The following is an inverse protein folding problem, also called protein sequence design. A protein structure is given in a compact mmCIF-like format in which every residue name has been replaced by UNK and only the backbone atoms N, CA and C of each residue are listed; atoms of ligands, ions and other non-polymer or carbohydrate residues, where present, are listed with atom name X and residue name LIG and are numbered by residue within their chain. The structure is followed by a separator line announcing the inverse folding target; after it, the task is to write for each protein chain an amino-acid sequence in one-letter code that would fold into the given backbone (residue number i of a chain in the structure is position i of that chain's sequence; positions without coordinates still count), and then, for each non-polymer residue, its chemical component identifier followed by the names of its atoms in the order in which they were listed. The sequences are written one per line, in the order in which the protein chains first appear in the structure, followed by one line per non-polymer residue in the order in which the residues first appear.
data_IF_071194302000
#
_entry.id   IF_071194302000
#
_cell.length_a   1.000
_cell.length_b   1.000
_cell.length_c   1.000
_cell.angle_alpha   90.00
_cell.angle_beta   90.00
_cell.angle_gamma   90.00
#
_symmetry.space_group_name_H-M   'P 1'
#
loop_
_entity.id
_entity.type
_entity.pdbx_description
1 polymer ?
#
# COMPACT_ATOMS: atom_id res chain seq x y z
N UNK A 1 10.73 19.48 -3.51
CA UNK A 1 9.69 19.25 -5.21
C UNK A 1 8.48 18.61 -4.14
N UNK A 2 7.71 18.99 -3.75
CA UNK A 2 5.93 18.21 -2.91
C UNK A 2 5.71 17.37 -3.60
N UNK A 3 4.84 16.40 -3.23
CA UNK A 3 4.15 15.38 -3.71
C UNK A 3 3.17 16.32 -4.99
N UNK A 4 2.94 17.66 -4.74
CA UNK A 4 1.74 18.17 -5.30
C UNK A 4 2.86 18.67 -6.63
N UNK A 5 3.98 19.36 -6.77
CA UNK A 5 4.49 19.74 -7.87
C UNK A 5 4.99 18.63 -8.56
N UNK A 6 4.81 16.88 -8.49
CA UNK A 6 5.21 16.02 -9.42
C UNK A 6 3.91 15.81 -9.88
N UNK A 7 2.68 16.04 -9.31
CA UNK A 7 1.34 15.33 -9.37
C UNK A 7 1.14 16.40 -10.80
N UNK A 8 1.32 17.67 -10.49
CA UNK A 8 1.31 18.35 -11.79
C UNK A 8 2.40 18.78 -13.06
N UNK A 9 3.69 18.22 -12.86
CA UNK A 9 4.57 17.87 -13.84
C UNK A 9 3.95 16.42 -14.48
N UNK A 10 3.73 15.57 -13.77
CA UNK A 10 3.14 14.44 -14.73
C UNK A 10 1.63 15.18 -15.50
N UNK A 11 0.62 16.04 -15.00
CA UNK A 11 -0.21 16.16 -15.57
C UNK A 11 0.23 17.12 -17.42
N UNK A 12 1.26 18.02 -16.69
CA UNK A 12 1.82 18.47 -17.96
C UNK A 12 2.82 17.56 -19.15
N UNK A 13 3.35 16.77 -18.53
CA UNK A 13 4.02 15.42 -19.69
C UNK A 13 2.78 14.76 -20.43
N UNK A 14 2.12 14.30 -19.56
CA UNK A 14 0.59 13.84 -20.38
C UNK A 14 -0.04 15.13 -21.59
N UNK A 15 -0.35 16.18 -20.96
CA UNK A 15 -1.26 16.94 -22.02
C UNK A 15 -0.07 17.19 -23.41
N UNK A 16 1.39 17.05 -23.15
CA UNK A 16 2.42 17.15 -23.90
C UNK A 16 2.38 15.92 -24.84
N UNK A 17 1.97 14.83 -24.76
CA UNK A 17 2.11 13.64 -25.51
C UNK A 17 0.45 13.70 -26.32
N UNK A 18 -0.39 14.20 -25.39
CA UNK A 18 -1.98 13.98 -25.28
C UNK A 18 -1.73 14.52 -27.21
N UNK A 19 -3.09 13.63 -28.05
CA UNK A 19 -2.81 13.79 -29.58
C UNK A 19 -1.95 13.47 -30.06
N UNK A 20 -0.74 13.01 -29.67
CA UNK A 20 0.16 11.92 -30.55
C UNK A 20 0.77 10.88 -29.75
N UNK A 21 0.20 10.54 -28.85
CA UNK A 21 0.46 9.10 -28.66
C UNK A 21 -1.02 8.35 -28.33
N UNK A 22 -0.69 7.41 -28.97
CA UNK A 22 -1.68 5.99 -29.11
C UNK A 22 -2.40 5.44 -27.95
N UNK A 23 -1.32 5.68 -27.19
CA UNK A 23 -1.69 5.03 -25.62
C UNK A 23 -1.04 5.46 -24.57
N UNK A 24 -1.31 6.18 -23.51
CA UNK A 24 -0.27 6.65 -21.85
C UNK A 24 -0.78 5.92 -20.65
N UNK A 25 0.21 4.76 -20.89
CA UNK A 25 0.09 4.07 -19.32
C UNK A 25 1.19 5.24 -18.83
N UNK A 26 1.32 4.96 -17.12
CA UNK A 26 1.89 5.34 -15.58
C UNK A 26 2.39 4.59 -15.07
N UNK A 27 3.32 4.42 -15.14
CA UNK A 27 4.15 3.86 -13.60
C UNK A 27 4.19 4.38 -11.98
N UNK A 28 3.62 4.68 -11.31
CA UNK A 28 3.44 5.65 -10.02
C UNK A 28 3.56 4.65 -8.92
N UNK A 29 4.76 4.62 -8.49
CA UNK A 29 5.19 3.35 -7.83
C UNK A 29 4.55 4.15 -6.40
N UNK A 30 4.08 5.25 -5.77
CA UNK A 30 3.15 5.56 -4.91
C UNK A 30 2.24 5.94 -5.14
N UNK A 31 0.63 6.37 -4.95
CA UNK A 31 0.00 7.05 -5.36
C UNK A 31 -0.14 8.21 -4.93
N UNK A 32 -0.39 9.29 -5.65
CA UNK A 32 -0.91 10.62 -5.07
C UNK A 32 -1.88 10.49 -4.28
N UNK A 33 -1.97 10.93 -3.08
CA UNK A 33 -3.31 11.22 -2.08
C UNK A 33 -3.37 9.31 -1.55
N UNK A 34 -2.57 8.48 -1.68
CA UNK A 34 -2.94 7.42 -1.80
C UNK A 34 -3.16 7.26 0.03
N UNK A 35 -3.05 7.51 0.64
CA UNK A 35 -3.89 7.59 2.22
C UNK A 35 -5.10 8.35 2.39
N UNK A 36 -5.58 9.13 1.31
CA UNK A 36 -6.81 9.96 1.55
C UNK A 36 -7.87 9.09 -0.18
N UNK A 37 -7.85 7.98 0.47
CA UNK A 37 -8.53 6.89 -0.11
C UNK A 37 -10.34 6.43 0.32
N UNK A 38 -10.35 6.44 1.67
CA UNK A 38 -12.03 7.07 2.01
C UNK A 38 -12.09 8.23 2.33
N UNK A 39 -13.49 8.49 2.58
CA UNK A 39 -14.09 10.14 2.98
C UNK A 39 -14.31 9.64 4.55
N UNK A 40 -13.97 10.13 5.53
CA UNK A 40 -14.70 10.80 7.06
C UNK A 40 -15.51 11.88 6.99
N UNK A 41 -16.24 11.94 7.14
CA UNK A 41 -17.10 13.30 7.20
C UNK A 41 -16.84 14.70 5.92
N UNK A 42 -16.34 15.10 6.28
CA UNK A 42 -16.33 16.64 5.58
C UNK A 42 -14.99 16.56 4.39
N UNK A 43 -14.02 15.56 4.81
CA UNK A 43 -12.84 15.43 4.31
C UNK A 43 -12.45 15.41 2.33
N UNK A 44 -11.31 15.85 1.84
CA UNK A 44 -11.26 15.28 0.75
C UNK A 44 -11.22 14.48 0.43
N UNK A 45 -11.42 13.93 -1.09
CA UNK A 45 -10.85 12.08 -1.63
C UNK A 45 -9.98 12.20 -2.60
N UNK A 46 -8.87 13.07 -2.12
CA UNK A 46 -7.70 12.80 -3.31
C UNK A 46 -7.04 11.97 -4.15
N UNK A 47 -7.07 10.81 -3.22
CA UNK A 47 -6.53 10.05 -4.37
C UNK A 47 -7.65 9.79 -5.24
N UNK A 48 -8.71 9.33 -4.97
CA UNK A 48 -9.75 9.06 -6.01
C UNK A 48 -10.43 10.03 -7.02
N UNK A 49 -9.88 11.40 -6.58
CA UNK A 49 -10.23 12.87 -7.65
C UNK A 49 -9.19 12.37 -8.63
N UNK A 50 -8.18 12.58 -8.05
CA UNK A 50 -6.81 11.87 -8.89
C UNK A 50 -6.68 11.16 -9.75
N UNK A 51 -6.75 10.00 -9.22
CA UNK A 51 -7.17 9.19 -10.57
C UNK A 51 -8.38 9.31 -11.63
N UNK A 52 -9.65 9.39 -11.17
CA UNK A 52 -10.33 10.39 -11.83
C UNK A 52 -9.88 11.55 -13.32
N UNK A 53 -9.03 12.68 -12.29
CA UNK A 53 -8.55 13.21 -13.18
C UNK A 53 -7.46 12.63 -14.32
N UNK A 54 -6.75 12.00 -14.35
CA UNK A 54 -5.86 10.95 -14.89
C UNK A 54 -6.64 10.21 -16.44
N UNK A 55 -7.56 9.72 -15.92
CA UNK A 55 -8.59 9.09 -16.56
C UNK A 55 -9.24 9.94 -17.86
N UNK A 56 -9.67 11.14 -16.90
CA UNK A 56 -10.30 11.92 -17.53
C UNK A 56 -9.36 13.20 -18.98
N UNK A 57 -7.81 12.43 -18.79
CA UNK A 57 -6.68 12.91 -19.45
C UNK A 57 -6.48 11.99 -20.33
N UNK A 58 -7.01 11.04 -20.46
CA UNK A 58 -7.12 9.81 -21.58
C UNK A 58 -5.37 8.77 -20.93
N UNK A 59 -5.21 8.61 -19.76
CA UNK A 59 -4.59 7.94 -19.35
C UNK A 59 -5.04 6.29 -19.46
N UNK A 60 -4.72 5.19 -20.23
CA UNK A 60 -5.45 4.35 -20.35
C UNK A 60 -5.06 3.00 -19.06
N UNK A 61 -4.14 3.21 -18.34
CA UNK A 61 -3.42 2.25 -17.11
C UNK A 61 -2.69 3.18 -16.03
N UNK A 62 -2.96 2.83 -15.20
CA UNK A 62 -1.79 3.30 -13.81
C UNK A 62 -1.07 2.08 -13.34
N UNK A 63 0.07 1.53 -13.16
CA UNK A 63 0.50 0.99 -12.87
C UNK A 63 1.56 1.32 -11.33
N UNK A 64 0.79 0.70 -10.01
CA UNK A 64 1.62 0.93 -8.98
C UNK A 64 2.08 -0.16 -7.67
N UNK A 65 3.07 0.27 -6.96
CA UNK A 65 3.35 -0.88 -6.23
C UNK A 65 2.74 -0.86 -4.81
N UNK A 66 1.63 -1.77 -4.26
CA UNK A 66 1.29 -1.81 -3.02
C UNK A 66 0.46 -0.85 -2.72
N UNK A 67 -0.55 -0.05 -3.43
CA UNK A 67 -1.68 0.81 -2.67
C UNK A 67 -2.28 0.60 -1.46
N UNK A 68 -2.19 1.44 -0.61
CA UNK A 68 -2.45 1.91 0.65
C UNK A 68 -3.96 1.07 0.68
N UNK A 69 -4.93 0.77 -0.07
CA UNK A 69 -5.79 0.56 0.12
C UNK A 69 -5.97 0.21 -1.21
N UNK A 70 -6.26 -0.97 -1.68
CA UNK A 70 -6.59 -1.85 -3.02
C UNK A 70 -7.75 -1.86 -4.18
N UNK A 71 -8.86 -0.91 -3.07
CA UNK A 71 -10.24 -0.66 -3.39
C UNK A 71 -9.91 0.38 -4.01
N UNK A 72 -8.53 1.30 -4.10
CA UNK A 72 -8.88 2.73 -5.02
C UNK A 72 -9.14 2.70 -6.41
N UNK A 73 -9.13 1.18 -7.01
CA UNK A 73 -9.32 0.79 -8.00
C UNK A 73 -10.71 1.50 -8.66
N UNK A 74 -11.60 0.90 -7.51
CA UNK A 74 -13.13 1.30 -7.56
C UNK A 74 -13.89 2.36 -8.02
N UNK A 75 -12.76 3.65 -7.80
CA UNK A 75 -12.93 5.51 -8.10
C UNK A 75 -12.75 5.49 -9.94
N UNK A 76 -12.27 4.51 -10.30
CA UNK A 76 -11.82 4.58 -12.21
C UNK A 76 -12.30 2.88 -12.75
N UNK A 77 -13.44 2.77 -12.60
CA UNK A 77 -13.69 1.27 -12.74
C UNK A 77 -13.69 0.94 -14.64
N UNK A 78 -13.64 2.12 -15.63
CA UNK A 78 -13.15 2.38 -17.34
C UNK A 78 -11.71 2.66 -17.49
N UNK A 79 -10.91 2.33 -16.58
CA UNK A 79 -9.42 2.48 -16.48
C UNK A 79 -8.30 1.41 -15.77
N UNK A 80 -7.24 1.03 -16.74
CA UNK A 80 -6.59 0.02 -16.09
C UNK A 80 -5.73 0.59 -14.61
N UNK A 81 -6.20 -0.41 -13.54
CA UNK A 81 -5.06 0.09 -12.51
C UNK A 81 -4.18 -1.54 -12.17
N UNK A 82 -3.13 -1.83 -12.19
CA UNK A 82 -2.59 -2.79 -11.37
C UNK A 82 -1.51 -2.25 -10.64
N UNK A 83 -2.13 -3.08 -9.41
CA UNK A 83 -1.42 -3.10 -8.05
C UNK A 83 -0.21 -3.66 -7.88
N UNK A 84 0.58 -3.83 -8.14
CA UNK A 84 1.68 -4.73 -8.32
C UNK A 84 2.44 -4.50 -6.42
N UNK A 85 2.23 -6.15 -5.71
CA UNK A 85 2.51 -6.18 -4.85
C UNK A 85 4.33 -7.08 -4.47
N UNK A 86 5.07 -6.36 -4.24
CA UNK A 86 6.43 -6.43 -4.97
C UNK A 86 6.96 -7.83 -3.76
N UNK A 87 6.25 -8.69 -3.53
CA UNK A 87 6.82 -9.67 -2.07
C UNK A 87 7.77 -10.47 -2.43
N UNK A 88 7.42 -11.03 -3.87
CA UNK A 88 8.42 -11.92 -4.61
C UNK A 88 9.83 -11.28 -4.46
N UNK A 89 10.32 -10.39 -5.03
CA UNK A 89 11.41 -9.12 -5.21
C UNK A 89 11.79 -9.01 -3.95
N UNK A 90 11.07 -8.52 -2.72
CA UNK A 90 11.66 -8.53 -1.58
C UNK A 90 11.92 -9.68 -0.99
N UNK A 91 11.69 -11.12 -0.74
CA UNK A 91 11.87 -12.11 -0.15
C UNK A 91 12.90 -12.62 -1.51
N UNK A 92 13.26 -12.50 -2.40
CA UNK A 92 14.68 -12.66 -2.82
C UNK A 92 15.53 -12.03 -2.89
N UNK A 93 15.72 -10.37 -2.68
CA UNK A 93 16.66 -10.05 -2.01
C UNK A 93 17.21 -10.14 -0.60
N UNK A 94 16.17 -10.43 0.45
CA UNK A 94 16.42 -10.90 1.78
C UNK A 94 17.39 -11.95 1.59
N UNK A 95 16.80 -13.35 0.54
CA UNK A 95 17.94 -14.85 0.38
C UNK A 95 19.04 -14.43 0.00
N UNK A 96 19.20 -13.46 -1.00
CA UNK A 96 20.45 -12.77 -2.02
C UNK A 96 20.92 -12.30 -0.73
N UNK A 97 20.89 -11.17 0.17
CA UNK A 97 21.63 -10.34 0.73
C UNK A 97 22.11 -10.65 2.44
N UNK A 98 21.21 -11.42 2.82
CA UNK A 98 21.60 -11.91 3.97
C UNK A 98 22.06 -12.90 4.38
N UNK A 99 23.53 -13.25 4.45
CA UNK A 99 23.72 -14.50 4.51
C UNK A 99 23.48 -15.80 4.88
N UNK A 100 22.85 -14.93 6.52
CA UNK A 100 22.62 -16.04 7.57
C UNK A 100 21.10 -16.03 7.60
N UNK A 101 20.45 -15.47 7.01
CA UNK A 101 19.04 -15.48 6.26
C UNK A 101 18.15 -17.02 6.20
N UNK A 102 18.09 -17.94 7.41
CA UNK A 102 17.85 -19.28 7.38
C UNK A 102 16.33 -18.89 8.39
N UNK A 103 15.38 -18.38 7.40
CA UNK A 103 14.00 -18.61 8.66
C UNK A 103 13.45 -19.95 8.80
N UNK A 104 12.85 -19.89 9.96
CA UNK A 104 12.41 -21.41 10.48
C UNK A 104 11.70 -21.20 11.71
N UNK A 105 10.65 -21.33 12.42
CA UNK A 105 9.52 -21.23 13.10
C UNK A 105 10.33 -20.74 14.67
N UNK A 106 11.47 -21.43 14.98
CA UNK A 106 11.62 -21.05 16.23
C UNK A 106 12.74 -20.62 16.76
N UNK A 107 13.34 -19.87 15.45
CA UNK A 107 14.20 -18.72 15.51
C UNK A 107 14.54 -17.10 14.27
N UNK A 108 12.92 -17.26 14.02
CA UNK A 108 12.19 -16.83 12.94
C UNK A 108 11.01 -16.14 13.07
N UNK A 109 10.23 -14.41 12.82
CA UNK A 109 9.08 -14.60 12.73
C UNK A 109 8.81 -13.44 11.93
N UNK A 110 7.89 -13.11 11.04
CA UNK A 110 7.18 -12.01 10.61
C UNK A 110 6.41 -10.95 11.69
N UNK A 111 6.68 -9.86 11.64
CA UNK A 111 5.97 -8.85 12.86
C UNK A 111 5.21 -7.60 12.38
N UNK A 112 3.77 -7.84 12.30
CA UNK A 112 3.04 -6.56 11.68
C UNK A 112 2.61 -5.24 12.33
N UNK A 113 3.28 -4.61 12.06
CA UNK A 113 3.56 -3.28 12.63
C UNK A 113 2.44 -2.30 13.06
N UNK A 114 1.00 -2.91 12.63
CA UNK A 114 -0.34 -2.80 12.76
C UNK A 114 -1.14 -3.87 12.16
N UNK A 115 -2.69 -3.69 12.42
CA UNK A 115 -3.85 -4.25 11.71
C UNK A 115 -3.87 -4.38 10.65
N UNK A 116 -3.49 -2.71 9.98
CA UNK A 116 -3.33 -2.86 8.59
C UNK A 116 -2.92 -3.48 7.60
N UNK A 117 -1.63 -3.83 8.83
CA UNK A 117 -0.33 -4.76 7.64
C UNK A 117 -0.49 -6.29 7.84
N UNK A 118 -1.65 -6.50 8.32
CA UNK A 118 -1.66 -8.08 8.83
C UNK A 118 -1.60 -8.87 7.43
N UNK A 119 -2.49 -8.65 6.52
CA UNK A 119 -3.01 -9.63 5.45
C UNK A 119 -1.66 -9.65 4.38
N UNK A 120 -0.77 -8.47 4.34
CA UNK A 120 0.28 -8.49 3.70
C UNK A 120 1.49 -8.98 4.31
N UNK A 121 1.68 -9.39 5.76
CA UNK A 121 2.74 -9.83 6.23
C UNK A 121 2.57 -11.65 6.73
N UNK A 122 0.71 -11.84 6.82
CA UNK A 122 0.60 -13.14 6.77
C UNK A 122 1.12 -13.69 5.35
N UNK A 123 0.93 -13.11 4.01
CA UNK A 123 1.70 -13.34 3.14
C UNK A 123 2.99 -13.85 3.22
N UNK A 124 3.60 -13.07 3.76
CA UNK A 124 5.42 -13.30 3.88
C UNK A 124 5.40 -14.67 4.83
N UNK A 125 4.79 -14.64 6.61
CA UNK A 125 4.72 -15.63 7.35
C UNK A 125 4.17 -16.93 6.53
N UNK A 126 3.44 -17.04 5.75
CA UNK A 126 3.18 -18.32 5.12
C UNK A 126 4.08 -18.84 4.37
N UNK A 127 4.61 -18.15 3.25
CA UNK A 127 5.54 -18.25 2.19
C UNK A 127 6.84 -18.95 3.03
N UNK A 128 7.55 -18.27 3.95
CA UNK A 128 8.57 -18.48 4.95
C UNK A 128 8.18 -20.02 6.03
N UNK A 129 7.00 -19.85 5.79
CA UNK A 129 6.46 -21.07 7.08
C UNK A 129 7.31 -20.77 8.72
N UNK A 130 6.87 -19.72 8.63
CA UNK A 130 7.20 -18.70 10.73
C UNK A 130 6.03 -18.36 10.63
N UNK A 131 6.26 -18.07 12.47
CA UNK A 131 5.19 -17.58 13.24
C UNK A 131 4.83 -16.06 12.14
N UNK A 132 3.66 -15.73 12.48
CA UNK A 132 3.02 -14.51 12.92
C UNK A 132 2.98 -13.61 14.15
N UNK A 133 3.84 -12.28 14.48
CA UNK A 133 3.18 -11.86 15.43
C UNK A 133 2.42 -9.96 15.32
N UNK A 134 1.72 -9.66 16.15
CA UNK A 134 1.48 -8.13 15.82
C UNK A 134 1.55 -7.09 16.81
N UNK A 135 2.05 -6.08 16.36
CA UNK A 135 1.70 -4.84 17.36
C UNK A 135 0.43 -4.30 16.97
N UNK A 136 -0.27 -4.24 18.28
CA UNK A 136 -1.21 -3.68 18.51
C UNK A 136 -1.09 -2.11 19.27
N UNK A 137 -1.55 -1.39 18.34
CA UNK A 137 -1.35 0.44 18.55
C UNK A 137 -2.71 0.88 19.48
N UNK A 138 -2.82 0.97 20.53
CA UNK A 138 -3.18 1.78 21.64
C UNK A 138 -3.24 3.01 21.55
N UNK A 139 -4.78 3.77 21.05
CA UNK A 139 -5.00 5.30 20.62
C UNK A 139 -5.41 5.64 21.68
N UNK A 140 -5.18 6.72 22.32
CA UNK A 140 -5.77 7.49 23.07
C UNK A 140 -6.76 8.95 22.63
N UNK A 141 -8.22 8.46 22.49
CA UNK A 141 -9.04 9.08 21.77
C UNK A 141 -9.36 10.13 22.38
N UNK A 142 -9.06 10.31 23.93
CA UNK A 142 -9.86 11.37 24.50
C UNK A 142 -8.81 12.96 24.18
N UNK A 143 -7.37 12.58 23.97
CA UNK A 143 -6.94 13.96 23.43
C UNK A 143 -6.05 13.83 22.44
N UNK A 144 -6.09 15.35 22.06
CA UNK A 144 -5.43 15.26 20.27
C UNK A 144 -4.55 16.19 20.14
N UNK A 145 -3.28 15.40 19.90
CA UNK A 145 -1.96 16.52 19.93
C UNK A 145 -1.45 16.58 18.46
N UNK A 146 -0.96 17.63 17.67
CA UNK A 146 -0.75 18.13 16.40
C UNK A 146 -2.04 17.90 15.25
N UNK A 147 -2.94 17.72 15.81
CA UNK A 147 -4.55 17.24 15.36
C UNK A 147 -4.28 15.68 15.02
N UNK A 148 -3.62 14.93 16.07
CA UNK A 148 -3.57 13.04 15.93
C UNK A 148 -3.76 13.12 17.11
N UNK A 149 -4.77 11.65 17.42
CA UNK A 149 -4.68 10.87 18.58
C UNK A 149 -3.42 10.00 18.84
N UNK A 150 -2.86 10.19 20.26
CA UNK A 150 -1.68 10.08 20.61
C UNK A 150 -1.32 8.56 20.73
N UNK A 151 -0.37 7.83 20.61
CA UNK A 151 -0.29 6.16 20.76
C UNK A 151 0.14 6.24 22.08
N UNK A 152 -0.41 5.31 22.77
CA UNK A 152 -0.29 5.44 24.28
C UNK A 152 -0.01 4.19 24.90
N UNK A 153 0.39 2.82 24.04
CA UNK A 153 0.80 2.04 23.78
C UNK A 153 1.08 1.03 22.62
N UNK A 154 1.98 -0.23 22.53
CA UNK A 154 2.08 -0.97 21.62
C UNK A 154 2.53 -2.42 22.41
N UNK A 155 1.33 -2.86 22.03
CA UNK A 155 1.64 -4.08 22.64
C UNK A 155 1.51 -5.68 21.85
N UNK A 156 2.48 -6.66 22.02
CA UNK A 156 2.86 -7.55 20.95
C UNK A 156 1.71 -8.47 20.98
N UNK A 157 0.92 -9.44 20.31
CA UNK A 157 0.28 -10.46 20.17
C UNK A 157 0.59 -10.81 19.23
N UNK A 158 0.57 -12.87 19.68
CA UNK A 158 1.24 -13.59 18.65
C UNK A 158 -0.38 -14.18 18.18
N UNK A 159 0.16 -14.41 16.65
CA UNK A 159 -0.68 -15.09 16.02
C UNK A 159 -0.51 -16.35 15.60
N UNK A 160 -1.07 -17.67 15.98
CA UNK A 160 -0.92 -18.66 15.33
C UNK A 160 -1.66 -18.97 14.19
N UNK A 161 -0.84 -19.18 12.99
CA UNK A 161 -1.31 -19.23 11.58
C UNK A 161 -1.46 -20.86 11.66
N UNK A 162 -2.76 -21.07 11.96
CA UNK A 162 -3.54 -22.88 11.63
C UNK A 162 -3.52 -22.75 10.68
N UNK A 163 -2.66 -24.29 9.74
CA UNK A 163 -3.28 -23.57 8.59
C UNK A 163 -4.68 -23.75 8.05
N UNK A 164 -5.06 -23.52 6.87
CA UNK A 164 -6.57 -23.32 6.27
C UNK A 164 -6.95 -24.79 6.10
N UNK A 165 -7.70 -25.22 7.34
CA UNK A 165 -8.49 -26.30 7.06
C UNK A 165 -9.27 -26.32 5.03
N UNK A 166 -8.31 -26.42 4.26
CA UNK A 166 -8.57 -26.72 3.14
C UNK A 166 -10.09 -27.57 2.94
N UNK A 167 -11.74 -26.78 2.26
CA UNK A 167 -12.80 -27.47 2.21
C UNK A 167 -12.31 -28.68 1.29
#
# INVERSE_FOLDING_TARGET
MSPDDHYQDLKRIIQAAGGKAHRINIIMPSLYGGRQHRRNYRESLDCAVALQELQSMGVSNILTFDAHDPRVQNAVPLMGLDNIIPSYQVLKAMFKNLSDFRPDKDHFMIISPDEGAINRNMYYASVLGVNLGMFYKRRDYSTIIDGRNPIVAHELSLIHISEPTRP
#
